data_IF_653156200637
#
_entry.id   IF_653156200637
#
_cell.length_a   1.000
_cell.length_b   1.000
_cell.length_c   1.000
_cell.angle_alpha   90.00
_cell.angle_beta   90.00
_cell.angle_gamma   90.00
#
_symmetry.space_group_name_H-M   'P 1'
#
loop_
_entity.id
_entity.type
_entity.pdbx_description
1 polymer ?
#
# COMPACT_ATOMS: atom_id res chain seq x y z
N UNK A 1 33.59 -26.71 -34.50
CA UNK A 1 34.02 -26.30 -32.89
C UNK A 1 35.15 -25.69 -33.11
N UNK A 2 35.12 -24.12 -32.52
CA UNK A 2 36.30 -23.75 -32.19
C UNK A 2 36.21 -22.84 -30.74
N UNK A 3 36.42 -22.94 -29.67
CA UNK A 3 36.31 -22.38 -28.46
C UNK A 3 37.07 -21.42 -28.35
N UNK A 4 36.50 -20.03 -27.75
CA UNK A 4 36.88 -18.69 -27.62
C UNK A 4 37.39 -18.66 -26.41
N UNK A 5 38.65 -18.36 -25.73
CA UNK A 5 38.97 -18.33 -24.53
C UNK A 5 38.81 -16.92 -24.57
N UNK A 6 38.59 -16.74 -22.50
CA UNK A 6 38.25 -15.54 -21.66
C UNK A 6 39.35 -15.34 -21.40
N UNK A 7 39.69 -13.93 -22.42
CA UNK A 7 40.78 -13.09 -21.32
C UNK A 7 40.97 -11.56 -21.83
N UNK A 8 39.77 -10.87 -21.95
CA UNK A 8 39.82 -9.24 -22.20
C UNK A 8 38.58 -8.76 -21.51
N UNK A 9 38.87 -8.55 -20.50
CA UNK A 9 37.95 -7.48 -20.16
C UNK A 9 38.84 -6.56 -18.32
N UNK A 10 39.76 -6.22 -18.49
CA UNK A 10 40.63 -5.85 -17.51
C UNK A 10 40.94 -4.32 -18.09
N UNK A 11 40.89 -3.27 -17.16
CA UNK A 11 41.33 -1.54 -18.01
C UNK A 11 40.96 -0.82 -18.67
N UNK A 12 39.50 -0.10 -17.99
CA UNK A 12 39.28 1.03 -18.17
C UNK A 12 38.82 1.94 -17.09
N UNK A 13 39.37 1.75 -15.86
CA UNK A 13 39.13 3.28 -14.67
C UNK A 13 40.00 3.85 -14.37
N UNK A 14 40.40 4.68 -15.26
CA UNK A 14 41.27 6.09 -13.92
C UNK A 14 40.74 7.62 -15.30
N UNK A 15 40.15 8.37 -14.64
CA UNK A 15 40.76 9.84 -14.92
C UNK A 15 39.51 10.70 -15.46
N UNK A 16 39.07 11.33 -13.95
CA UNK A 16 38.61 13.02 -13.76
C UNK A 16 38.41 13.64 -12.57
N UNK A 17 39.43 14.17 -11.99
CA UNK A 17 39.50 14.71 -11.17
C UNK A 17 39.66 16.31 -11.60
N UNK A 18 38.28 17.24 -11.00
CA UNK A 18 39.00 18.90 -10.92
C UNK A 18 37.60 19.55 -10.49
N UNK A 19 37.46 19.53 -9.00
CA UNK A 19 37.49 20.66 -8.32
C UNK A 19 36.87 21.82 -8.95
N UNK A 20 35.49 22.62 -8.26
CA UNK A 20 35.52 23.70 -8.01
C UNK A 20 34.46 23.41 -6.48
N UNK A 21 34.84 24.49 -5.69
CA UNK A 21 34.10 24.79 -4.32
C UNK A 21 33.93 26.53 -4.43
N UNK A 22 32.77 26.66 -3.85
CA UNK A 22 32.61 27.45 -2.84
C UNK A 22 31.85 27.70 -1.70
N UNK A 23 32.44 27.61 -1.17
CA UNK A 23 31.96 28.51 0.19
C UNK A 23 31.16 29.74 0.35
N UNK A 24 30.31 29.46 0.22
CA UNK A 24 29.26 30.55 0.88
C UNK A 24 28.77 31.05 2.68
N UNK A 25 29.66 31.69 2.99
CA UNK A 25 29.67 31.40 4.56
C UNK A 25 28.62 33.30 4.46
N UNK A 26 27.57 32.74 5.16
CA UNK A 26 26.80 34.53 5.53
C UNK A 26 26.34 34.43 7.17
N UNK A 27 27.12 35.62 7.68
CA UNK A 27 27.30 35.69 8.94
C UNK A 27 25.56 36.67 9.41
N UNK A 28 25.29 36.24 10.69
CA UNK A 28 25.02 36.82 11.52
C UNK A 28 24.36 38.42 11.47
N UNK A 29 22.74 38.43 11.98
CA UNK A 29 22.11 39.50 12.29
C UNK A 29 21.11 39.67 13.52
N UNK A 30 20.99 39.90 14.72
CA UNK A 30 20.68 39.94 15.69
C UNK A 30 19.25 40.90 15.49
N UNK A 31 18.07 40.60 15.80
CA UNK A 31 17.13 41.55 17.04
C UNK A 31 15.89 40.52 17.56
N UNK A 32 15.33 40.99 18.34
CA UNK A 32 15.43 40.98 19.50
C UNK A 32 14.07 42.00 19.66
N UNK A 33 13.06 41.99 19.76
CA UNK A 33 11.54 42.38 20.92
C UNK A 33 10.99 41.53 21.68
N UNK A 34 11.16 41.64 22.73
CA UNK A 34 9.88 40.95 23.55
C UNK A 34 8.65 41.94 23.76
N UNK A 35 7.71 41.48 23.89
CA UNK A 35 6.39 41.64 24.86
C UNK A 35 5.30 40.74 24.80
N UNK A 36 5.26 39.88 25.61
CA UNK A 36 4.42 39.85 27.17
C UNK A 36 3.19 40.48 27.26
N UNK A 37 2.37 39.71 28.13
CA UNK A 37 0.92 40.42 28.65
C UNK A 37 -0.06 39.77 27.70
N UNK A 38 -1.11 38.87 28.11
CA UNK A 38 -1.72 39.06 29.73
C UNK A 38 -2.22 37.46 30.02
N UNK A 39 -1.44 36.75 31.55
CA UNK A 39 -2.56 35.79 31.86
C UNK A 39 -3.83 36.60 33.10
N UNK A 40 -4.94 35.93 32.65
CA UNK A 40 -6.00 36.91 32.71
C UNK A 40 -6.34 34.81 34.19
N UNK A 41 -5.70 35.51 35.38
CA UNK A 41 -6.04 34.88 36.43
C UNK A 41 -7.62 34.87 36.91
N UNK A 42 -8.70 34.14 37.21
CA UNK A 42 -9.61 34.04 37.76
C UNK A 42 -9.70 33.75 39.25
N UNK A 43 -9.42 34.79 39.58
CA UNK A 43 -9.40 34.70 41.60
C UNK A 43 -10.88 33.55 42.23
N UNK A 44 -10.24 32.44 42.43
CA UNK A 44 -11.58 31.78 43.30
C UNK A 44 -11.44 32.18 44.43
N UNK A 45 -12.60 33.44 45.18
CA UNK A 45 -12.45 33.33 46.50
C UNK A 45 -14.24 33.45 46.87
N UNK A 46 -14.07 32.63 48.15
CA UNK A 46 -15.24 32.36 48.59
C UNK A 46 -16.30 33.22 49.13
N UNK A 47 -17.71 32.91 48.54
CA UNK A 47 -18.87 33.68 49.60
C UNK A 47 -20.11 32.82 49.72
N UNK A 48 -19.92 32.13 50.89
CA UNK A 48 -20.58 31.49 51.54
C UNK A 48 -21.70 32.61 51.83
N UNK A 49 -23.30 31.66 51.11
CA UNK A 49 -24.68 31.58 52.46
C UNK A 49 -25.87 31.73 51.29
N UNK A 50 -26.09 29.99 52.00
CA UNK A 50 -27.71 29.54 52.27
C UNK A 50 -28.68 30.67 51.15
N UNK A 51 -28.95 30.40 50.15
CA UNK A 51 -30.35 30.82 49.55
C UNK A 51 -30.49 29.92 48.59
N UNK A 52 -31.62 29.33 49.07
CA UNK A 52 -32.31 28.37 47.63
C UNK A 52 -33.00 29.26 46.96
N UNK A 53 -32.32 28.51 45.47
CA UNK A 53 -32.83 28.57 44.52
C UNK A 53 -33.30 27.29 43.82
N UNK A 54 -34.51 26.77 43.67
CA UNK A 54 -34.52 25.93 42.98
C UNK A 54 -34.16 25.99 41.54
N UNK A 55 -32.64 25.64 40.89
CA UNK A 55 -32.53 25.07 39.48
C UNK A 55 -32.82 24.08 38.94
N UNK A 56 -33.66 24.40 38.30
CA UNK A 56 -34.29 23.25 37.34
C UNK A 56 -32.62 22.59 36.76
N UNK A 57 -32.00 21.34 37.56
CA UNK A 57 -30.39 20.65 36.34
C UNK A 57 -31.60 20.05 35.88
N UNK A 58 -32.76 19.68 34.57
CA UNK A 58 -32.84 19.16 33.92
C UNK A 58 -32.00 19.54 32.48
N UNK A 59 -30.59 19.14 32.36
CA UNK A 59 -29.57 19.68 31.34
C UNK A 59 -29.62 18.06 30.89
N UNK A 60 -30.74 17.81 30.08
CA UNK A 60 -30.77 16.63 29.51
C UNK A 60 -29.54 17.14 27.96
N UNK A 61 -28.50 16.32 28.92
CA UNK A 61 -27.39 15.99 27.46
C UNK A 61 -28.01 14.95 26.57
N UNK A 62 -28.34 15.81 25.23
CA UNK A 62 -28.75 14.88 24.63
C UNK A 62 -27.75 14.17 23.87
N UNK A 63 -27.84 12.48 23.54
CA UNK A 63 -27.07 11.60 24.21
C UNK A 63 -25.76 11.84 22.77
N UNK A 64 -24.66 12.02 23.92
CA UNK A 64 -23.61 11.94 23.39
C UNK A 64 -23.24 10.35 22.81
N UNK A 65 -23.92 10.63 22.10
CA UNK A 65 -23.56 8.82 20.67
C UNK A 65 -21.98 8.97 20.06
N UNK A 66 -21.72 8.30 21.34
CA UNK A 66 -19.99 8.13 21.29
C UNK A 66 -19.75 7.28 19.78
N UNK A 67 -19.34 8.34 18.69
CA UNK A 67 -19.03 7.84 17.50
C UNK A 67 -18.41 6.53 17.61
N UNK A 68 -19.13 5.22 17.09
CA UNK A 68 -18.54 4.27 16.70
C UNK A 68 -17.85 4.53 15.91
N UNK A 69 -16.55 4.49 16.39
CA UNK A 69 -14.97 4.83 15.58
C UNK A 69 -15.28 3.77 14.00
N UNK A 70 -15.56 4.52 12.75
CA UNK A 70 -15.63 3.80 11.84
C UNK A 70 -14.78 2.07 12.06
N UNK A 71 -15.46 1.11 11.59
CA UNK A 71 -14.21 0.31 10.69
C UNK A 71 -13.58 0.30 9.87
N UNK A 72 -12.59 -0.57 9.70
CA UNK A 72 -11.73 -0.25 8.34
C UNK A 72 -12.43 -0.74 7.02
N UNK A 73 -13.13 -1.90 7.28
CA UNK A 73 -14.40 -2.60 6.21
C UNK A 73 -15.46 -1.93 5.79
N UNK A 74 -15.90 -0.76 7.18
CA UNK A 74 -16.98 -0.06 6.61
C UNK A 74 -16.77 1.25 5.58
N UNK A 75 -15.37 1.70 6.33
CA UNK A 75 -14.78 3.07 5.57
C UNK A 75 -14.21 2.68 3.97
N UNK A 76 -14.50 1.42 3.90
CA UNK A 76 -13.85 1.12 2.30
C UNK A 76 -15.47 0.34 1.72
N UNK A 77 -16.14 0.53 2.31
CA UNK A 77 -17.36 -0.12 2.21
C UNK A 77 -17.36 -1.97 1.15
N UNK A 78 -16.76 -2.60 1.87
CA UNK A 78 -16.15 -4.10 1.62
C UNK A 78 -16.83 -5.24 2.29
N UNK A 79 -17.36 -6.37 2.15
CA UNK A 79 -17.30 -7.37 2.65
C UNK A 79 -17.48 -8.20 2.22
N UNK A 80 -17.29 -9.54 3.34
CA UNK A 80 -16.51 -10.86 2.76
C UNK A 80 -16.81 -11.73 1.93
N UNK A 81 -18.40 -10.97 1.33
CA UNK A 81 -18.83 -11.99 -0.26
C UNK A 81 -18.07 -11.11 -1.16
N UNK A 82 -17.19 -10.29 -0.83
CA UNK A 82 -16.77 -9.42 -2.22
C UNK A 82 -15.24 -8.96 -1.73
N UNK A 83 -14.42 -9.22 -0.74
CA UNK A 83 -13.09 -9.28 -0.56
C UNK A 83 -13.13 -10.25 0.96
N UNK A 84 -11.81 -11.33 0.51
CA UNK A 84 -11.24 -11.33 1.56
C UNK A 84 -10.09 -10.35 2.25
N UNK A 85 -9.66 -10.65 3.54
CA UNK A 85 -8.90 -9.69 3.88
C UNK A 85 -7.32 -11.02 4.50
N UNK A 86 -6.20 -10.85 3.35
CA UNK A 86 -5.04 -11.38 3.96
C UNK A 86 -4.51 -10.39 4.81
N UNK A 87 -3.97 -10.76 5.93
CA UNK A 87 -3.64 -10.00 7.24
C UNK A 87 -2.77 -11.00 8.42
N UNK A 88 -2.59 -10.27 9.52
CA UNK A 88 -1.67 -10.73 10.25
C UNK A 88 -2.12 -10.47 11.70
N UNK A 89 -2.13 -11.10 12.73
CA UNK A 89 -2.04 -10.89 14.06
C UNK A 89 -0.84 -11.16 14.55
N UNK A 90 -0.78 -10.51 16.26
CA UNK A 90 -0.05 -10.25 17.18
C UNK A 90 1.26 -9.01 16.46
N UNK A 91 2.27 -9.13 17.79
CA UNK A 91 3.12 -7.98 16.86
C UNK A 91 3.85 -8.28 15.89
N UNK A 92 4.63 -7.17 15.56
CA UNK A 92 5.22 -7.07 14.06
C UNK A 92 6.35 -7.66 14.44
N UNK A 93 6.89 -8.97 14.43
CA UNK A 93 7.87 -9.45 14.40
C UNK A 93 8.47 -10.98 13.76
N UNK A 94 9.32 -11.50 13.94
CA UNK A 94 9.23 -13.21 13.01
C UNK A 94 8.83 -13.99 13.99
N UNK A 95 8.76 -13.97 15.00
CA UNK A 95 8.88 -15.01 16.17
C UNK A 95 6.92 -14.92 16.95
N UNK A 96 6.88 -13.86 17.18
CA UNK A 96 5.15 -13.44 17.66
C UNK A 96 4.23 -13.44 16.28
N UNK A 97 4.59 -12.49 15.17
CA UNK A 97 3.29 -12.41 14.22
C UNK A 97 2.86 -13.72 13.42
N UNK A 98 1.54 -14.30 13.23
CA UNK A 98 1.17 -15.16 12.50
C UNK A 98 0.34 -14.60 11.38
N UNK A 99 0.50 -14.90 10.18
CA UNK A 99 -0.13 -14.84 9.02
C UNK A 99 -1.29 -14.94 8.58
N UNK A 100 -2.37 -15.03 8.03
CA UNK A 100 -3.07 -15.60 7.70
C UNK A 100 -3.90 -14.90 6.65
N UNK A 101 -4.49 -16.32 5.73
CA UNK A 101 -4.83 -16.18 4.22
C UNK A 101 -5.92 -15.14 4.39
N UNK A 102 -7.00 -16.15 4.64
CA UNK A 102 -7.91 -15.61 5.77
C UNK A 102 -7.97 -14.77 7.13
N UNK A 103 -8.33 -13.58 7.43
CA UNK A 103 -7.99 -13.06 8.83
C UNK A 103 -8.82 -14.10 9.79
N UNK A 104 -10.37 -14.24 8.83
CA UNK A 104 -11.60 -14.29 9.73
C UNK A 104 -11.25 -16.27 10.32
N UNK A 105 -10.68 -16.79 9.88
CA UNK A 105 -9.58 -17.92 10.18
C UNK A 105 -8.79 -18.03 12.58
N UNK A 106 -8.33 -16.60 12.27
CA UNK A 106 -8.03 -16.11 13.24
C UNK A 106 -8.89 -16.31 14.43
N UNK A 107 -10.24 -16.12 14.30
CA UNK A 107 -11.54 -15.59 14.93
C UNK A 107 -11.57 -14.30 14.76
N UNK A 108 -11.13 -13.55 13.77
CA UNK A 108 -11.60 -12.10 13.88
C UNK A 108 -13.20 -11.79 13.17
N UNK A 109 -13.67 -11.18 13.47
CA UNK A 109 -15.05 -10.74 12.70
C UNK A 109 -14.74 -9.57 11.76
N UNK A 110 -15.21 -10.27 11.03
CA UNK A 110 -14.89 -8.91 9.47
C UNK A 110 -15.19 -7.93 9.37
N UNK A 111 -16.43 -8.01 10.20
CA UNK A 111 -16.97 -6.10 10.07
C UNK A 111 -16.32 -5.30 11.11
N UNK A 112 -15.62 -5.73 11.48
CA UNK A 112 -15.09 -4.96 13.25
C UNK A 112 -13.60 -5.10 12.62
N UNK A 113 -12.70 -5.98 12.17
CA UNK A 113 -11.44 -6.09 12.27
C UNK A 113 -10.63 -4.83 12.38
N UNK A 114 -10.13 -4.61 12.89
CA UNK A 114 -9.09 -3.50 13.15
C UNK A 114 -7.97 -4.41 13.91
N UNK A 115 -6.38 -3.94 13.02
CA UNK A 115 -5.30 -3.59 13.72
C UNK A 115 -4.18 -2.81 13.38
N UNK A 116 -3.61 -1.70 14.10
CA UNK A 116 -2.69 -0.43 14.40
C UNK A 116 -1.99 -1.31 13.17
N UNK A 117 -1.07 -2.35 13.69
CA UNK A 117 -0.17 -2.78 12.86
C UNK A 117 0.18 -3.73 11.36
N UNK A 118 -1.54 -3.58 11.15
CA UNK A 118 -1.57 -4.67 9.67
C UNK A 118 -2.80 -3.15 9.14
N UNK A 119 -3.81 -3.60 9.15
CA UNK A 119 -5.00 -3.27 8.81
C UNK A 119 -6.38 -2.31 9.60
N UNK A 120 -5.85 -0.78 9.47
CA UNK A 120 -6.64 0.17 10.64
C UNK A 120 -7.07 1.07 9.51
N UNK A 121 -7.70 1.98 10.24
CA UNK A 121 -8.37 3.52 9.32
C UNK A 121 -8.44 4.87 9.77
N UNK A 122 -8.03 5.84 9.83
CA UNK A 122 -8.17 7.17 10.63
C UNK A 122 -9.91 8.02 10.15
N UNK A 123 -10.82 6.90 9.31
CA UNK A 123 -11.83 7.41 9.34
C UNK A 123 -12.16 7.66 7.55
N UNK A 124 -11.07 8.02 7.51
CA UNK A 124 -11.06 8.27 5.88
C UNK A 124 -10.48 7.98 4.76
N UNK A 125 -9.43 6.90 5.09
CA UNK A 125 -8.62 5.96 4.93
C UNK A 125 -8.59 4.53 5.08
N UNK A 126 -8.10 3.72 4.71
CA UNK A 126 -8.01 2.37 4.98
C UNK A 126 -6.47 2.26 4.87
N UNK A 127 -6.06 1.76 5.80
CA UNK A 127 -4.19 1.27 6.04
C UNK A 127 -4.09 -0.02 5.78
N UNK A 128 -3.10 -0.28 4.87
CA UNK A 128 -2.27 -1.74 4.64
C UNK A 128 -0.86 -1.66 5.26
N UNK A 129 -0.57 -1.99 5.97
CA UNK A 129 0.72 -1.91 6.72
C UNK A 129 1.08 -3.21 6.61
N UNK A 130 1.88 -3.90 5.72
CA UNK A 130 3.00 -4.86 5.72
C UNK A 130 4.77 -4.64 6.12
N UNK A 131 5.24 -5.37 7.07
CA UNK A 131 6.63 -5.30 7.93
C UNK A 131 7.53 -6.37 7.05
N UNK A 132 9.12 -6.05 6.69
CA UNK A 132 9.87 -6.81 6.17
C UNK A 132 10.07 -7.99 7.43
N UNK A 133 10.04 -9.04 7.15
CA UNK A 133 11.11 -10.08 7.60
C UNK A 133 9.80 -10.99 8.56
N UNK A 134 8.75 -10.49 8.28
CA UNK A 134 8.02 -11.16 8.93
C UNK A 134 7.34 -12.60 8.03
N UNK A 135 6.24 -13.90 8.66
CA UNK A 135 6.10 -14.73 7.98
C UNK A 135 5.05 -14.15 6.86
N UNK A 136 4.94 -15.11 5.83
CA UNK A 136 4.16 -15.08 5.03
C UNK A 136 2.95 -16.02 4.29
N UNK A 137 2.27 -16.27 3.54
CA UNK A 137 1.74 -17.31 2.93
C UNK A 137 2.64 -18.31 2.37
N UNK A 138 2.36 -20.10 2.67
CA UNK A 138 2.94 -20.72 2.18
C UNK A 138 3.63 -20.66 0.49
N UNK A 139 2.94 -19.65 -0.07
CA UNK A 139 3.29 -19.88 -1.54
C UNK A 139 3.84 -18.74 -1.76
N UNK A 140 4.05 -17.71 -0.82
CA UNK A 140 4.83 -16.18 -1.11
C UNK A 140 5.89 -16.22 -0.18
N UNK A 141 7.29 -15.87 -0.92
CA UNK A 141 8.06 -15.29 0.27
C UNK A 141 8.06 -13.73 0.87
N UNK A 142 7.05 -13.01 0.07
CA UNK A 142 7.47 -11.71 0.76
C UNK A 142 5.91 -11.23 1.32
N UNK A 143 5.94 -10.47 2.57
CA UNK A 143 4.76 -10.07 3.32
C UNK A 143 3.96 -9.25 2.65
N UNK A 144 2.72 -9.69 2.88
CA UNK A 144 1.27 -8.78 3.01
C UNK A 144 0.21 -8.45 3.68
N UNK A 145 -0.14 -7.33 3.15
CA UNK A 145 -1.50 -7.08 3.98
C UNK A 145 -2.10 -6.19 3.40
N UNK A 146 -3.49 -7.29 2.00
CA UNK A 146 -4.20 -6.90 1.23
C UNK A 146 -5.33 -7.73 1.00
N UNK A 147 -6.18 -7.19 0.10
CA UNK A 147 -7.51 -7.54 0.17
C UNK A 147 -7.28 -8.44 -1.05
N UNK A 148 -8.12 -9.68 -1.36
CA UNK A 148 -7.99 -10.81 -2.26
C UNK A 148 -9.87 -10.80 -2.84
N UNK A 149 -9.95 -10.51 -4.17
CA UNK A 149 -11.34 -10.57 -4.28
C UNK A 149 -12.20 -11.83 -4.61
N UNK A 150 -13.52 -11.36 -4.17
CA UNK A 150 -14.19 -12.52 -3.77
C UNK A 150 -15.67 -11.92 -4.78
N UNK A 151 -16.25 -13.04 -5.15
CA UNK A 151 -17.65 -12.80 -5.89
C UNK A 151 -18.52 -13.58 -5.15
N UNK A 152 -19.50 -13.07 -4.71
CA UNK A 152 -20.47 -13.85 -3.49
C UNK A 152 -20.09 -14.95 -2.73
N UNK A 153 -19.14 -14.36 -2.00
CA UNK A 153 -18.53 -15.03 -1.44
C UNK A 153 -17.34 -16.29 -1.73
N UNK A 154 -17.82 -16.78 -2.97
CA UNK A 154 -16.57 -17.40 -3.61
C UNK A 154 -15.33 -16.62 -4.28
N UNK A 155 -14.29 -17.73 -3.99
CA UNK A 155 -12.96 -17.40 -4.61
C UNK A 155 -13.73 -16.43 -6.06
N UNK A 156 -12.89 -15.44 -6.60
CA UNK A 156 -13.34 -14.47 -7.83
C UNK A 156 -12.57 -15.59 -8.73
N UNK A 157 -12.77 -15.68 -10.10
CA UNK A 157 -12.17 -16.53 -11.35
C UNK A 157 -13.18 -15.78 -12.23
N UNK A 158 -12.35 -15.16 -13.14
CA UNK A 158 -13.05 -14.48 -14.55
C UNK A 158 -11.65 -14.89 -15.37
N UNK A 159 -12.21 -14.52 -16.54
CA UNK A 159 -11.15 -14.51 -17.78
C UNK A 159 -11.34 -13.14 -18.66
N UNK A 160 -10.18 -12.52 -18.66
CA UNK A 160 -9.86 -11.42 -19.52
C UNK A 160 -10.25 -11.17 -20.86
N UNK A 161 -10.08 -12.68 -21.61
CA UNK A 161 -10.84 -12.65 -23.05
C UNK A 161 -12.22 -12.28 -22.95
N UNK A 162 -13.04 -12.51 -21.96
CA UNK A 162 -14.50 -12.22 -22.41
C UNK A 162 -15.30 -11.54 -21.18
N UNK A 163 -15.50 -10.42 -21.63
CA UNK A 163 -15.93 -9.29 -20.84
C UNK A 163 -15.19 -8.32 -20.23
N UNK A 164 -15.84 -7.18 -19.39
CA UNK A 164 -14.56 -6.26 -19.10
C UNK A 164 -14.88 -6.35 -17.21
N UNK A 165 -13.16 -6.77 -17.15
CA UNK A 165 -12.95 -6.77 -15.23
C UNK A 165 -12.25 -5.48 -15.18
N UNK A 166 -13.15 -4.65 -14.30
CA UNK A 166 -12.59 -3.18 -13.82
C UNK A 166 -12.18 -3.22 -12.30
N UNK A 167 -10.80 -2.70 -11.27
CA UNK A 167 -11.02 -2.52 -10.43
C UNK A 167 -10.43 -0.92 -10.18
N UNK A 168 -11.43 -0.21 -9.87
CA UNK A 168 -10.48 1.15 -9.60
C UNK A 168 -10.68 1.52 -8.27
N UNK A 169 -9.71 2.24 -7.37
CA UNK A 169 -9.32 2.78 -6.12
C UNK A 169 -8.48 4.09 -6.61
N UNK A 170 -8.92 4.83 -5.00
CA UNK A 170 -7.79 6.54 -4.98
C UNK A 170 -6.90 5.39 -3.98
N UNK A 171 -5.37 5.62 -4.30
CA UNK A 171 -4.42 5.04 -3.00
C UNK A 171 -3.34 6.37 -2.72
N UNK A 172 -2.76 6.37 -1.59
CA UNK A 172 -1.52 7.05 -1.57
C UNK A 172 -0.89 5.67 -0.63
N UNK A 173 0.74 6.02 -1.14
CA UNK A 173 1.73 5.42 -0.26
C UNK A 173 2.61 6.76 0.72
N UNK A 174 2.42 6.22 1.95
CA UNK A 174 3.07 7.12 2.71
C UNK A 174 4.62 6.25 3.65
N UNK A 175 4.67 5.19 2.88
CA UNK A 175 6.59 4.70 3.19
C UNK A 175 6.36 3.06 2.15
N UNK A 176 7.70 3.44 1.63
CA UNK A 176 8.18 2.36 1.87
C UNK A 176 9.32 1.58 2.55
N UNK A 177 9.27 -0.01 2.27
CA UNK A 177 10.54 -0.92 3.24
C UNK A 177 11.91 -0.71 2.32
N UNK A 178 12.36 -0.76 3.51
CA UNK A 178 14.05 -1.73 3.01
C UNK A 178 13.61 -2.58 2.10
N UNK A 179 14.46 -3.05 0.55
CA UNK A 179 14.45 -4.10 0.05
C UNK A 179 16.19 -4.83 0.62
N UNK A 180 15.78 -6.25 -0.17
CA UNK A 180 17.08 -7.52 0.27
C UNK A 180 18.66 -6.09 -0.05
N UNK A 181 18.42 -5.86 -0.83
CA UNK A 181 19.97 -4.64 -1.08
C UNK A 181 20.12 -3.65 -0.21
N UNK A 182 19.41 -3.62 0.35
CA UNK A 182 19.41 -2.36 1.53
C UNK A 182 19.89 -0.79 1.05
N UNK A 183 19.18 -0.91 -0.38
CA UNK A 183 19.28 0.88 -0.93
C UNK A 183 18.00 0.85 -1.40
N UNK A 184 17.18 0.16 -1.99
CA UNK A 184 15.92 0.48 -2.35
C UNK A 184 14.59 0.07 -2.03
N UNK A 185 13.92 0.55 -2.48
CA UNK A 185 12.08 -0.47 -1.27
C UNK A 185 10.92 -0.13 -2.35
N UNK A 186 10.38 -1.29 -2.36
CA UNK A 186 9.16 -1.33 -3.43
C UNK A 186 7.95 -2.08 -2.60
N UNK A 187 6.89 -1.18 -2.89
CA UNK A 187 5.57 -1.80 -2.32
C UNK A 187 4.69 -2.34 -3.56
N UNK A 188 3.97 -2.88 -3.59
CA UNK A 188 2.74 -3.54 -4.60
C UNK A 188 1.53 -3.13 -3.89
N UNK A 189 0.52 -1.95 -4.45
CA UNK A 189 -0.50 -1.42 -4.08
C UNK A 189 -1.61 -1.93 -4.80
N UNK A 190 -1.47 -2.91 -5.91
CA UNK A 190 -2.95 -3.59 -6.83
C UNK A 190 -2.62 -4.04 -7.85
N UNK A 191 -3.13 -5.34 -8.21
CA UNK A 191 -2.56 -6.50 -8.94
C UNK A 191 -3.70 -6.81 -9.43
N UNK A 192 -3.89 -7.63 -10.96
CA UNK A 192 -4.31 -8.86 -11.05
C UNK A 192 -3.64 -9.89 -10.70
N UNK A 193 -4.51 -11.08 -10.70
CA UNK A 193 -3.21 -12.66 -10.53
C UNK A 193 -4.06 -13.36 -11.12
N UNK A 194 -3.37 -13.95 -12.10
CA UNK A 194 -3.53 -15.40 -13.07
C UNK A 194 -3.49 -16.72 -12.19
N UNK A 195 -3.76 -17.70 -12.77
CA UNK A 195 -3.77 -19.30 -12.39
C UNK A 195 -2.09 -19.13 -12.19
N UNK A 196 -1.39 -19.91 -10.85
CA UNK A 196 -0.45 -20.68 -11.23
C UNK A 196 0.12 -21.56 -12.30
N UNK A 197 -0.99 -21.96 -12.87
CA UNK A 197 -0.90 -22.37 -14.37
C UNK A 197 -2.21 -22.30 -15.23
N UNK A 198 -2.05 -21.80 -16.66
CA UNK A 198 -3.15 -21.59 -17.39
C UNK A 198 -3.60 -23.09 -17.66
N UNK A 199 -4.66 -22.74 -18.53
CA UNK A 199 -5.28 -23.96 -19.25
C UNK A 199 -4.54 -24.11 -20.35
N UNK A 200 -3.19 -23.28 -20.65
CA UNK A 200 -2.17 -23.67 -21.88
C UNK A 200 -0.99 -24.31 -21.40
N UNK A 201 -0.91 -24.41 -19.90
CA UNK A 201 0.00 -24.94 -19.41
C UNK A 201 1.57 -23.84 -19.20
N UNK A 202 0.97 -22.84 -19.03
CA UNK A 202 1.97 -21.52 -18.82
C UNK A 202 1.79 -21.31 -17.61
N UNK A 203 3.44 -20.91 -16.87
CA UNK A 203 2.98 -20.77 -15.22
C UNK A 203 2.32 -18.94 -15.65
N UNK A 204 1.87 -18.45 -14.70
CA UNK A 204 1.21 -16.87 -15.24
C UNK A 204 1.65 -15.98 -14.00
N UNK A 205 1.09 -16.54 -12.49
CA UNK A 205 1.16 -15.88 -11.35
C UNK A 205 0.75 -14.94 -11.88
N UNK A 206 1.44 -13.21 -11.01
CA UNK A 206 0.92 -12.37 -10.81
C UNK A 206 0.49 -11.82 -12.64
N UNK A 207 -0.25 -11.55 -13.05
CA UNK A 207 -0.33 -10.79 -14.39
C UNK A 207 0.24 -9.53 -14.59
N UNK A 208 0.02 -8.39 -13.57
CA UNK A 208 0.55 -7.00 -13.38
C UNK A 208 0.57 -7.13 -11.81
N UNK A 209 1.74 -5.95 -11.01
CA UNK A 209 1.77 -5.86 -10.35
C UNK A 209 1.88 -4.18 -10.12
N UNK A 210 0.92 -3.03 -9.52
CA UNK A 210 1.11 -2.01 -9.51
C UNK A 210 1.93 -1.11 -8.71
N UNK A 211 2.95 -1.28 -8.62
CA UNK A 211 4.03 -0.69 -7.80
C UNK A 211 4.58 0.96 -7.60
N UNK A 212 4.84 1.24 -6.44
CA UNK A 212 5.78 2.28 -6.37
C UNK A 212 7.56 1.71 -5.51
N UNK A 213 8.25 2.27 -6.79
CA UNK A 213 9.81 2.05 -6.48
C UNK A 213 10.47 3.19 -6.25
N UNK A 214 11.44 2.65 -5.26
CA UNK A 214 12.13 4.02 -4.47
C UNK A 214 13.60 3.95 -4.08
N UNK A 215 13.68 4.72 -2.64
CA UNK A 215 14.96 4.25 -1.92
C UNK A 215 14.54 3.53 -0.19
N UNK A 216 15.11 2.74 -0.23
CA UNK A 216 15.23 2.35 1.15
C UNK A 216 14.37 3.20 2.19
N UNK A 217 13.18 2.70 2.94
CA UNK A 217 12.87 3.11 3.94
C UNK A 217 12.23 4.37 3.46
N UNK A 218 11.85 5.08 2.24
CA UNK A 218 11.80 6.10 2.03
C UNK A 218 9.94 6.76 2.47
N UNK A 219 10.17 7.68 3.00
CA UNK A 219 8.57 7.86 3.83
C UNK A 219 8.36 9.68 3.05
N UNK A 220 8.82 10.36 2.34
CA UNK A 220 8.67 11.28 1.25
C UNK A 220 9.04 11.37 -0.22
N UNK A 221 9.03 12.05 -0.93
CA UNK A 221 9.10 12.65 -2.12
C UNK A 221 9.43 11.64 -2.78
N UNK A 222 10.02 11.96 -4.52
CA UNK A 222 9.77 11.62 -5.83
C UNK A 222 9.75 9.60 -5.79
N UNK A 223 9.38 9.46 -6.19
CA UNK A 223 9.21 7.73 -6.51
C UNK A 223 8.86 7.49 -8.42
N UNK A 224 9.02 5.96 -8.71
CA UNK A 224 8.63 6.05 -9.63
C UNK A 224 7.52 4.93 -9.38
N UNK A 225 6.53 4.81 -10.65
CA UNK A 225 5.34 3.69 -11.02
C UNK A 225 6.45 2.81 -11.43
N UNK A 226 6.34 1.55 -10.87
CA UNK A 226 6.65 0.40 -11.69
C UNK A 226 5.70 -0.60 -11.75
N UNK A 227 5.47 -1.12 -12.80
CA UNK A 227 4.77 -2.24 -13.34
C UNK A 227 5.28 -3.41 -14.02
N UNK A 228 5.07 -4.57 -12.74
CA UNK A 228 5.86 -6.07 -12.88
C UNK A 228 4.76 -6.64 -13.22
N UNK A 229 4.99 -8.24 -13.04
CA UNK A 229 4.62 -9.11 -13.59
C UNK A 229 4.47 -9.59 -15.18
N UNK A 230 3.55 -10.81 -15.13
CA UNK A 230 3.84 -11.48 -15.42
C UNK A 230 3.58 -10.31 -17.71
N UNK A 231 2.98 -9.73 -17.65
CA UNK A 231 2.59 -8.90 -18.86
C UNK A 231 3.63 -7.84 -19.27
N UNK A 232 4.76 -7.64 -17.98
CA UNK A 232 5.95 -7.28 -18.42
C UNK A 232 6.79 -7.99 -18.80
N UNK A 233 7.41 -8.77 -17.30
CA UNK A 233 8.65 -9.38 -17.31
C UNK A 233 8.49 -11.08 -18.41
N UNK A 234 7.34 -11.18 -18.81
CA UNK A 234 7.49 -12.43 -19.68
C UNK A 234 7.11 -11.85 -21.14
N UNK A 235 6.52 -10.98 -21.39
CA UNK A 235 5.74 -10.76 -22.61
C UNK A 235 6.52 -9.75 -23.21
N UNK A 236 6.97 -8.54 -22.41
CA UNK A 236 8.11 -7.73 -22.90
C UNK A 236 9.50 -7.89 -22.40
N UNK A 237 9.58 -8.84 -21.62
CA UNK A 237 11.18 -9.32 -21.36
C UNK A 237 11.33 -8.33 -20.18
N UNK A 238 10.92 -7.35 -19.64
CA UNK A 238 11.13 -6.21 -18.75
C UNK A 238 10.08 -5.84 -17.64
N UNK A 239 10.48 -5.35 -16.60
CA UNK A 239 9.24 -3.93 -15.89
C UNK A 239 9.76 -3.11 -16.66
N UNK A 240 8.62 -2.36 -16.57
CA UNK A 240 8.01 -1.01 -17.16
C UNK A 240 8.14 0.23 -15.75
N UNK A 241 9.03 1.67 -16.09
CA UNK A 241 8.93 2.57 -15.34
C UNK A 241 8.44 4.00 -15.81
N UNK A 242 7.99 4.55 -15.03
CA UNK A 242 7.49 5.80 -15.13
C UNK A 242 7.83 6.88 -13.88
N UNK A 243 8.07 8.20 -14.17
CA UNK A 243 8.69 9.20 -13.46
C UNK A 243 7.18 10.04 -13.33
N UNK A 244 7.13 11.34 -12.00
CA UNK A 244 6.18 12.01 -11.89
C UNK A 244 5.23 11.83 -10.62
N UNK A 245 5.93 10.63 -10.40
CA UNK A 245 4.83 10.29 -8.67
C UNK A 245 5.90 10.72 -7.35
N UNK A 246 5.60 10.47 -6.51
CA UNK A 246 5.33 10.80 -4.88
C UNK A 246 4.90 10.12 -4.01
N UNK A 247 5.30 9.89 -3.00
CA UNK A 247 5.35 9.76 -1.87
C UNK A 247 4.22 10.37 -1.22
N UNK A 248 2.71 9.96 -0.15
CA UNK A 248 1.83 10.69 0.28
C UNK A 248 0.98 11.85 -0.44
N UNK A 249 1.13 11.43 -1.74
CA UNK A 249 0.06 12.06 -3.44
C UNK A 249 -1.00 11.39 -2.84
N UNK A 250 -1.75 11.43 -3.74
CA UNK A 250 -2.69 10.93 -4.53
C UNK A 250 -3.41 10.66 -5.46
N UNK A 251 -3.50 9.24 -6.19
CA UNK A 251 -3.70 9.30 -7.39
C UNK A 251 -4.57 7.92 -6.78
N UNK A 252 -5.76 7.96 -8.39
CA UNK A 252 -6.87 7.24 -8.50
C UNK A 252 -6.35 6.25 -9.76
N UNK A 253 -5.84 4.98 -9.37
CA UNK A 253 -6.02 4.40 -10.73
C UNK A 253 -7.41 3.39 -10.87
N UNK A 254 -6.74 3.26 -11.90
CA UNK A 254 -8.51 1.95 -12.69
C UNK A 254 -7.61 1.06 -13.53
N UNK A 255 -7.53 -0.28 -13.19
CA UNK A 255 -6.96 -1.58 -13.66
C UNK A 255 -7.95 -2.27 -14.72
N UNK A 256 -7.78 -2.20 -15.78
CA UNK A 256 -8.96 -3.30 -16.30
C UNK A 256 -8.63 -4.08 -17.06
N UNK A 257 -9.05 -5.20 -17.59
CA UNK A 257 -8.62 -6.00 -18.23
C UNK A 257 -9.92 -6.90 -19.10
N UNK A 258 -10.20 -6.86 -20.42
CA UNK A 258 -10.96 -7.26 -21.37
C UNK A 258 -10.36 -6.96 -23.24
N UNK A 259 -10.76 -8.07 -23.52
CA UNK A 259 -10.22 -8.55 -25.02
C UNK A 259 -9.25 -8.71 -24.93
N UNK A 260 -8.12 -9.71 -23.93
CA UNK A 260 -7.34 -10.46 -23.67
C UNK A 260 -6.31 -9.53 -23.37
N UNK A 261 -6.23 -8.02 -22.86
CA UNK A 261 -5.44 -7.09 -23.00
C UNK A 261 -5.44 -5.99 -21.58
N UNK A 262 -4.56 -5.94 -20.98
CA UNK A 262 -4.79 -5.33 -19.66
C UNK A 262 -4.58 -3.47 -19.65
N UNK A 263 -5.12 -3.08 -19.37
CA UNK A 263 -5.44 -1.34 -18.95
C UNK A 263 -4.74 -0.77 -18.05
N UNK A 264 -4.14 0.27 -17.26
CA UNK A 264 -3.77 0.62 -16.55
C UNK A 264 -4.17 2.16 -16.46
N UNK A 265 -4.98 2.56 -15.81
CA UNK A 265 -4.86 4.59 -15.98
C UNK A 265 -4.72 5.19 -14.59
N UNK A 266 -4.26 6.21 -14.68
CA UNK A 266 -4.16 6.67 -13.50
C UNK A 266 -5.21 8.34 -13.69
N UNK A 267 -6.28 8.35 -13.56
CA UNK A 267 -8.10 9.41 -13.46
C UNK A 267 -8.21 8.46 -15.30
N UNK A 268 -8.09 9.81 -16.02
CA UNK A 268 -8.52 9.51 -17.27
C UNK A 268 -7.44 8.98 -18.73
N UNK A 269 -5.87 8.95 -17.94
CA UNK A 269 -5.08 9.17 -18.86
C UNK A 269 -4.42 7.87 -18.57
N UNK A 270 -4.30 6.97 -19.39
CA UNK A 270 -3.82 5.90 -19.95
C UNK A 270 -2.14 5.86 -19.58
N UNK A 271 -1.66 4.94 -18.81
CA UNK A 271 -0.40 4.69 -18.27
C UNK A 271 0.24 3.35 -18.81
N UNK A 272 -0.06 2.47 -18.78
CA UNK A 272 -0.08 1.58 -19.78
C UNK A 272 -0.93 0.29 -19.80
N UNK A 273 -0.53 0.01 -21.31
CA UNK A 273 -1.47 -1.35 -21.47
C UNK A 273 -0.18 -2.27 -22.35
N UNK A 274 -1.11 -3.89 -22.22
CA UNK A 274 -0.36 -4.88 -22.84
C UNK A 274 -1.10 -6.47 -23.14
N UNK A 275 -0.84 -6.80 -24.21
CA UNK A 275 -1.87 -7.89 -24.65
C UNK A 275 -1.26 -9.16 -23.80
N UNK A 276 -1.87 -10.24 -23.29
CA UNK A 276 -1.61 -11.16 -22.54
C UNK A 276 -1.05 -12.25 -24.05
N UNK A 277 -0.19 -12.84 -24.31
CA UNK A 277 0.16 -13.85 -25.01
C UNK A 277 -0.04 -15.27 -25.14
N UNK A 278 -0.66 -15.91 -23.80
CA UNK A 278 -1.41 -16.65 -23.53
C UNK A 278 -2.84 -16.75 -23.10
N UNK A 279 -3.61 -17.81 -22.78
CA UNK A 279 -4.70 -17.91 -21.97
C UNK A 279 -4.90 -17.49 -20.90
N UNK A 280 -6.37 -16.41 -20.74
CA UNK A 280 -6.79 -15.21 -19.63
C UNK A 280 -7.54 -15.85 -18.46
N UNK A 281 -7.42 -17.56 -18.64
CA UNK A 281 -8.38 -18.09 -17.42
C UNK A 281 -8.01 -17.59 -16.06
N UNK A 282 -9.31 -17.55 -15.41
CA UNK A 282 -8.57 -18.22 -13.60
C UNK A 282 -7.81 -16.70 -13.27
N UNK A 283 -8.42 -15.16 -13.20
CA UNK A 283 -8.19 -14.36 -12.99
C UNK A 283 -8.63 -13.68 -11.25
N UNK A 284 -8.10 -12.96 -10.59
CA UNK A 284 -9.41 -12.18 -9.38
C UNK A 284 -7.79 -10.56 -9.40
N UNK A 285 -8.69 -9.77 -9.18
CA UNK A 285 -8.39 -8.34 -8.43
C UNK A 285 -7.93 -8.86 -6.90
N UNK A 286 -6.55 -8.08 -6.33
CA UNK A 286 -6.04 -8.06 -4.81
C UNK A 286 -5.42 -5.98 -5.39
N UNK A 287 -5.70 -5.73 -3.68
CA UNK A 287 -5.36 -4.26 -3.51
C UNK A 287 -4.86 -4.34 -1.76
N UNK A 288 -3.49 -3.71 -2.03
CA UNK A 288 -3.28 -3.33 -0.34
C UNK A 288 -2.00 -3.11 -0.39
N UNK A 289 -1.20 -3.84 0.33
CA UNK A 289 0.17 -3.92 0.89
C UNK A 289 1.18 -5.07 0.84
N UNK A 290 1.57 -5.35 -0.74
CA UNK A 290 2.63 -6.46 -1.09
C UNK A 290 4.07 -6.15 -0.68
N UNK A 291 4.81 -6.25 0.17
CA UNK A 291 5.94 -5.82 -0.34
C UNK A 291 6.82 -6.58 -1.30
N UNK A 292 7.77 -5.56 -1.93
CA UNK A 292 8.28 -6.50 -3.23
C UNK A 292 10.02 -6.43 -2.94
N UNK A 293 10.75 -7.37 -3.14
CA UNK A 293 11.94 -7.55 -2.91
C UNK A 293 12.59 -7.82 -1.36
N UNK A 294 11.75 -8.02 -0.48
CA UNK A 294 12.30 -8.58 0.76
C UNK A 294 12.25 -10.24 1.20
N UNK A 295 11.79 -11.07 0.16
CA UNK A 295 12.17 -12.03 0.52
C UNK A 295 13.49 -12.68 1.22
N UNK A 296 13.02 -13.44 2.13
CA UNK A 296 14.18 -14.57 3.09
C UNK A 296 14.90 -13.25 3.78
N UNK A 297 13.88 -11.95 4.08
CA UNK A 297 14.72 -10.85 4.74
C UNK A 297 14.28 -11.13 6.21
N UNK A 298 15.24 -10.91 7.71
CA UNK A 298 14.89 -10.46 9.07
C UNK A 298 14.10 -9.44 8.80
N UNK A 299 12.91 -9.27 10.24
CA UNK A 299 12.01 -8.44 10.72
C UNK A 299 13.41 -7.39 11.28
N UNK A 300 13.42 -6.00 10.65
CA UNK A 300 14.20 -4.96 11.23
C UNK A 300 13.68 -4.07 11.57
N UNK A 301 11.88 -3.83 11.36
CA UNK A 301 11.16 -2.72 11.76
C UNK A 301 10.78 -2.27 10.55
N UNK A 302 11.43 -2.07 9.47
CA UNK A 302 11.34 -2.02 8.32
C UNK A 302 9.84 -1.77 7.59
N UNK A 303 9.10 -1.54 6.65
CA UNK A 303 7.90 -1.57 6.37
C UNK A 303 7.40 -0.87 5.33
N UNK A 304 6.13 -0.94 4.56
CA UNK A 304 5.16 -0.51 3.87
C UNK A 304 4.10 -0.17 4.32
N UNK A 305 3.77 0.99 3.81
CA UNK A 305 2.30 1.53 4.13
C UNK A 305 1.66 2.01 3.06
N UNK A 306 0.15 2.10 2.47
CA UNK A 306 -0.68 2.32 1.61
C UNK A 306 -2.23 1.99 2.16
N UNK A 307 -2.34 3.42 1.98
CA UNK A 307 -3.84 3.95 2.09
C UNK A 307 -5.08 3.77 1.06
N UNK A 308 -5.79 3.34 1.44
CA UNK A 308 -7.00 3.12 -0.17
C UNK A 308 -7.95 3.95 0.74
N UNK A 309 -8.87 4.50 -0.57
CA UNK A 309 -10.03 4.82 -0.06
C UNK A 309 -11.00 4.35 -1.64
N UNK A 310 -12.30 4.53 -1.76
CA UNK A 310 -13.19 4.94 -2.95
C UNK A 310 -13.19 3.24 -3.48
N UNK A 311 -12.60 2.43 -3.16
CA UNK A 311 -12.60 0.66 -3.39
C UNK A 311 -13.53 0.34 -4.51
N UNK A 312 -13.68 -0.17 -5.65
CA UNK A 312 -14.62 -0.40 -6.46
C UNK A 312 -14.32 -1.76 -7.52
N UNK A 313 -15.07 -2.32 -7.69
CA UNK A 313 -14.78 -3.69 -8.77
C UNK A 313 -16.46 -3.49 -9.08
N UNK A 314 -16.10 -3.93 -10.95
CA UNK A 314 -16.64 -4.14 -12.23
C UNK A 314 -16.65 -5.26 -12.59
N UNK A 315 -17.81 -5.60 -13.24
CA UNK A 315 -17.78 -7.13 -13.86
C UNK A 315 -18.90 -7.06 -15.09
N UNK A 316 -18.43 -6.55 -16.49
CA UNK A 316 -19.55 -6.33 -17.34
C UNK A 316 -19.67 -7.58 -18.56
N UNK A 317 -20.58 -8.42 -19.54
CA UNK A 317 -20.36 -9.13 -19.90
C UNK A 317 -20.78 -8.29 -21.69
#
# INVERSE_FOLDING_TARGET
MKTKSIKDYQMNYLKSNLVYGFISLCLLGLTGCSNDVDQVGNDLTNASSDKTTNIVTDFKVAGITTATTASPTSVLGITSSKWKINSSTGSPSSSSQKYWDDITDSGANYATYSDTNYFYTDGSWVYFKAWRGTKTSSSSGNPRTELREMISGSAANWNGSSGTHSMTWTVKVDKLPKGKDGSTGVVCFGQIHGPEKNSNGVEVDDIIRCQFYGTANQSTGTVKLKISGYITETVLGESKTYTGYNLGSTYTFTLKYYGSTVYLYNGSTLVFSQKMNTSCDSNYFKVGDYLQSVQSQSYDGSYGLVGIKNLSVTHTN
#
